data_IF_533081855322
#
_entry.id   IF_533081855322
#
_cell.length_a   1.000
_cell.length_b   1.000
_cell.length_c   1.000
_cell.angle_alpha   90.00
_cell.angle_beta   90.00
_cell.angle_gamma   90.00
#
_symmetry.space_group_name_H-M   'P 1'
#
loop_
_entity.id
_entity.type
_entity.pdbx_description
1 polymer ?
#
# COMPACT_ATOMS: atom_id res chain seq x y z
N UNK A 1 19.86 -9.35 -4.52
CA UNK A 1 19.71 -7.91 -4.82
C UNK A 1 18.17 -7.74 -5.44
N UNK A 2 18.32 -7.94 -6.72
CA UNK A 2 16.57 -8.04 -7.77
C UNK A 2 15.85 -8.33 -6.94
N UNK A 3 15.48 -9.52 -6.77
CA UNK A 3 14.11 -9.72 -5.91
C UNK A 3 13.70 -9.35 -5.00
N UNK A 4 15.25 -8.51 -3.82
CA UNK A 4 14.56 -8.05 -2.54
C UNK A 4 13.97 -6.37 -3.15
N UNK A 5 14.41 -5.68 -4.55
CA UNK A 5 14.11 -4.37 -4.79
C UNK A 5 12.75 -4.70 -5.58
N UNK A 6 12.43 -5.89 -5.94
CA UNK A 6 10.89 -6.07 -6.79
C UNK A 6 9.88 -6.27 -5.72
N UNK A 7 9.88 -6.64 -4.88
CA UNK A 7 9.33 -7.80 -3.84
C UNK A 7 9.25 -5.97 -3.09
N UNK A 8 10.14 -5.56 -2.24
CA UNK A 8 9.63 -4.51 -1.64
C UNK A 8 9.26 -3.33 -2.08
N UNK A 9 9.37 -3.02 -3.81
CA UNK A 9 8.82 -2.40 -4.26
C UNK A 9 7.66 -2.47 -4.84
N UNK A 10 6.99 -3.69 -5.11
CA UNK A 10 5.79 -4.00 -4.60
C UNK A 10 4.77 -3.84 -3.80
N UNK A 11 5.53 -4.12 -2.41
CA UNK A 11 5.23 -4.51 -1.06
C UNK A 11 4.66 -2.59 -0.90
N UNK A 12 5.44 -2.25 -1.47
CA UNK A 12 5.38 -0.37 -0.60
C UNK A 12 4.51 0.11 -1.53
N UNK A 13 4.61 -0.31 -2.59
CA UNK A 13 3.79 0.54 -3.95
C UNK A 13 2.29 0.05 -3.98
N UNK A 14 2.14 -0.94 -3.40
CA UNK A 14 0.67 -1.42 -3.14
C UNK A 14 0.14 -1.18 -1.30
N UNK A 15 0.83 -1.34 -0.48
CA UNK A 15 0.82 -0.88 0.68
C UNK A 15 0.39 1.02 0.98
N UNK A 16 0.73 1.59 0.26
CA UNK A 16 0.83 2.68 -0.35
C UNK A 16 -0.43 3.46 -0.82
N UNK A 17 -1.03 2.67 -2.18
CA UNK A 17 -2.36 3.45 -2.67
C UNK A 17 -3.06 3.79 -1.43
N UNK A 18 -3.95 4.55 -1.80
CA UNK A 18 -5.06 4.96 -1.01
C UNK A 18 -4.84 5.43 0.50
N UNK A 19 -3.65 5.68 0.98
CA UNK A 19 -2.70 5.83 2.11
C UNK A 19 -3.50 7.45 2.32
N UNK A 20 -2.96 7.90 3.65
CA UNK A 20 -3.05 9.39 4.12
C UNK A 20 -2.37 10.24 3.61
N UNK A 21 -0.75 8.89 3.47
CA UNK A 21 0.14 10.13 3.19
C UNK A 21 -0.05 10.45 1.24
N UNK A 22 -0.77 9.67 0.71
CA UNK A 22 -1.20 9.49 -0.34
C UNK A 22 -2.51 10.99 -1.00
N UNK A 23 -3.26 11.41 0.01
CA UNK A 23 -3.89 12.26 0.17
C UNK A 23 -3.63 13.95 0.83
N UNK A 24 -2.07 13.70 1.40
CA UNK A 24 -1.51 14.88 2.02
C UNK A 24 -0.53 15.15 0.70
N UNK A 25 -0.14 14.36 -0.47
CA UNK A 25 0.60 14.64 -1.99
C UNK A 25 -0.39 14.79 -2.82
N UNK A 26 -1.27 14.40 -3.03
CA UNK A 26 -2.50 15.32 -3.62
C UNK A 26 -2.75 16.28 -3.40
N UNK A 27 -3.31 16.65 -2.34
CA UNK A 27 -3.57 17.90 -1.99
C UNK A 27 -2.66 18.66 -1.73
N UNK A 28 -0.97 18.79 -1.89
CA UNK A 28 -0.13 19.69 -2.03
C UNK A 28 0.01 19.68 -3.69
N UNK A 29 -0.04 18.98 -4.45
CA UNK A 29 0.15 18.85 -5.68
C UNK A 29 -1.30 19.87 -6.67
N UNK A 30 -2.43 20.21 -5.59
CA UNK A 30 -2.94 21.11 -6.16
C UNK A 30 -3.03 22.66 -6.14
N UNK A 31 -1.42 22.95 -4.86
CA UNK A 31 -1.46 23.83 -4.36
C UNK A 31 0.15 24.18 -4.83
N UNK A 32 0.74 23.35 -5.24
CA UNK A 32 2.29 23.50 -5.24
C UNK A 32 2.81 22.36 -6.90
N UNK A 33 3.41 22.64 -7.82
CA UNK A 33 4.25 22.18 -9.13
C UNK A 33 4.14 20.54 -8.36
N UNK A 34 3.63 19.79 -9.41
CA UNK A 34 3.61 18.28 -9.09
C UNK A 34 5.29 18.06 -9.35
N UNK A 35 6.10 18.30 -9.69
CA UNK A 35 7.45 17.45 -9.45
C UNK A 35 8.25 18.04 -8.32
N UNK A 36 7.85 19.43 -7.62
CA UNK A 36 8.15 19.99 -6.44
C UNK A 36 7.84 18.88 -5.24
N UNK A 37 6.40 18.83 -5.40
CA UNK A 37 5.46 17.29 -4.52
C UNK A 37 6.73 15.98 -4.57
N UNK A 38 6.58 15.73 -5.87
CA UNK A 38 7.22 14.81 -6.07
C UNK A 38 8.84 14.62 -5.37
N UNK A 39 9.35 15.23 -6.00
CA UNK A 39 11.01 15.61 -5.36
C UNK A 39 11.22 15.84 -3.74
N UNK A 40 10.06 16.37 -2.96
CA UNK A 40 10.05 16.14 -1.45
C UNK A 40 9.38 14.56 -0.77
N UNK A 41 8.47 14.16 -1.45
CA UNK A 41 8.46 12.46 -1.61
C UNK A 41 9.56 12.02 -1.49
N UNK A 42 10.37 11.91 -2.48
CA UNK A 42 11.37 11.43 -2.59
C UNK A 42 12.39 11.26 -1.82
N UNK A 43 12.82 12.78 -0.86
CA UNK A 43 13.47 12.93 0.03
C UNK A 43 12.95 12.54 1.08
N UNK A 44 12.05 12.69 1.55
CA UNK A 44 10.96 11.97 2.62
C UNK A 44 11.23 10.68 2.70
N UNK A 45 10.70 9.73 1.49
CA UNK A 45 10.65 8.90 1.83
C UNK A 45 12.23 8.16 1.82
N UNK A 46 13.01 8.55 1.23
CA UNK A 46 14.42 8.00 1.10
C UNK A 46 15.22 7.86 2.52
N UNK A 47 14.56 8.98 3.22
CA UNK A 47 15.37 9.28 4.50
C UNK A 47 14.47 8.37 5.45
N UNK A 48 13.26 8.20 5.37
CA UNK A 48 12.68 7.08 6.25
C UNK A 48 12.82 5.82 6.13
N UNK A 49 12.62 5.27 4.74
CA UNK A 49 13.25 3.73 4.28
C UNK A 49 14.75 3.91 4.34
N UNK A 50 15.46 5.21 4.37
CA UNK A 50 17.25 4.95 4.61
C UNK A 50 17.36 4.15 6.39
N UNK A 51 16.35 4.99 7.32
CA UNK A 51 16.41 4.82 8.37
C UNK A 51 15.60 3.91 9.37
N UNK A 52 14.55 2.92 7.96
CA UNK A 52 13.95 1.95 8.40
C UNK A 52 14.89 0.06 7.83
N UNK A 53 15.66 0.64 6.94
CA UNK A 53 16.51 -0.35 6.49
C UNK A 53 17.33 -0.26 7.46
N UNK A 54 18.27 0.58 7.51
CA UNK A 54 19.25 0.53 8.47
C UNK A 54 18.92 -0.42 9.94
N UNK A 55 17.69 0.04 10.48
CA UNK A 55 17.35 -0.73 11.97
C UNK A 55 17.09 -2.32 11.34
N UNK A 56 16.50 -2.27 10.34
CA UNK A 56 15.90 -4.14 9.34
C UNK A 56 17.23 -4.57 9.67
N UNK A 57 18.00 -4.30 8.74
CA UNK A 57 19.37 -5.08 8.71
C UNK A 57 20.29 -5.15 9.76
N UNK A 58 20.40 -4.21 10.78
CA UNK A 58 21.08 -4.60 11.95
C UNK A 58 20.46 -5.48 12.74
N UNK A 59 18.51 -5.41 12.91
CA UNK A 59 18.00 -6.22 13.71
C UNK A 59 18.49 -7.73 12.85
N UNK A 60 18.26 -7.76 11.76
CA UNK A 60 18.99 -9.30 11.37
C UNK A 60 20.09 -9.97 11.15
N UNK A 61 21.01 -8.50 11.63
CA UNK A 61 22.44 -9.61 11.46
C UNK A 61 22.82 -9.59 13.49
N UNK A 62 21.86 -9.09 14.42
CA UNK A 62 22.10 -9.65 15.67
C UNK A 62 21.07 -10.71 16.46
N UNK A 63 20.22 -10.73 15.21
CA UNK A 63 19.25 -12.00 15.71
C UNK A 63 18.85 -13.10 15.28
N UNK A 64 18.78 -14.18 15.45
CA UNK A 64 18.80 -15.72 15.11
C UNK A 64 17.35 -15.62 13.88
N UNK A 65 17.95 -16.24 12.57
CA UNK A 65 16.81 -16.16 11.26
C UNK A 65 15.79 -16.87 12.15
N UNK A 66 15.34 -17.81 12.81
CA UNK A 66 13.96 -18.19 13.23
C UNK A 66 13.19 -16.85 13.61
N UNK A 67 13.96 -16.61 15.30
CA UNK A 67 12.81 -15.56 15.55
C UNK A 67 12.46 -14.25 15.10
N UNK A 68 13.41 -13.92 13.83
CA UNK A 68 13.45 -13.16 13.11
C UNK A 68 12.01 -12.78 12.22
N UNK A 69 12.03 -14.48 11.36
CA UNK A 69 10.98 -15.02 11.10
C UNK A 69 9.46 -15.08 11.39
N UNK A 70 9.39 -15.42 12.62
CA UNK A 70 8.52 -15.43 13.60
C UNK A 70 7.94 -13.99 13.93
N UNK A 71 8.85 -12.97 14.30
CA UNK A 71 8.57 -11.69 14.33
C UNK A 71 8.19 -10.74 13.17
N UNK A 72 8.44 -11.00 12.17
CA UNK A 72 8.21 -10.45 11.14
C UNK A 72 6.81 -11.08 10.53
N UNK A 73 6.35 -12.58 10.55
CA UNK A 73 4.93 -12.97 9.83
C UNK A 73 4.17 -12.45 11.12
N UNK A 74 4.21 -12.06 12.61
CA UNK A 74 3.53 -11.61 13.34
C UNK A 74 2.77 -10.25 12.92
N UNK A 75 4.00 -9.74 12.57
CA UNK A 75 3.68 -8.02 12.33
C UNK A 75 3.21 -8.10 10.17
N UNK A 76 3.43 -8.84 9.85
CA UNK A 76 2.48 -8.78 8.34
C UNK A 76 1.25 -9.26 8.93
N UNK A 77 1.02 -10.13 9.91
CA UNK A 77 -0.73 -10.45 10.26
C UNK A 77 -1.04 -9.16 10.33
N UNK A 78 -0.54 -9.12 11.17
CA UNK A 78 -1.09 -7.81 12.06
C UNK A 78 -1.28 -6.94 11.62
N UNK A 79 -0.39 -6.47 10.54
CA UNK A 79 -0.61 -5.28 8.98
C UNK A 79 -2.04 -5.78 8.41
N UNK A 80 -2.08 -7.09 8.44
CA UNK A 80 -3.26 -7.63 7.59
C UNK A 80 -4.97 -7.32 7.69
N UNK A 81 -4.49 -7.74 9.52
CA UNK A 81 -5.73 -7.24 10.53
C UNK A 81 -6.17 -5.52 10.46
N UNK A 82 -5.06 -5.12 11.09
CA UNK A 82 -5.18 -3.34 11.24
C UNK A 82 -5.55 -3.00 9.69
N UNK A 83 -5.16 -2.95 8.11
CA UNK A 83 -5.48 -2.38 6.89
C UNK A 83 -6.90 -3.13 6.76
N UNK A 84 -7.39 -4.14 7.00
CA UNK A 84 -8.42 -5.04 6.90
C UNK A 84 -9.79 -4.22 7.59
N UNK A 85 -9.26 -3.21 9.00
CA UNK A 85 -10.70 -2.97 9.83
C UNK A 85 -10.46 -1.45 9.39
N UNK A 86 -9.16 -0.70 8.89
CA UNK A 86 -9.31 0.82 8.75
C UNK A 86 -10.11 0.93 7.16
N UNK A 87 -10.04 -0.19 6.77
CA UNK A 87 -10.98 -0.01 5.58
C UNK A 87 -12.58 -0.10 5.81
N UNK A 88 -12.80 -0.97 6.76
CA UNK A 88 -14.07 -0.89 6.93
C UNK A 88 -14.89 0.41 7.52
N UNK A 89 -14.02 1.29 8.58
CA UNK A 89 -14.08 2.20 9.61
C UNK A 89 -14.19 3.64 8.87
N UNK A 90 -13.70 3.43 7.17
CA UNK A 90 -14.21 5.00 6.86
C UNK A 90 -13.94 6.19 7.03
N UNK A 91 -13.02 6.49 8.25
CA UNK A 91 -12.82 7.58 8.86
C UNK A 91 -11.08 8.29 8.38
N UNK A 92 -11.34 9.10 7.35
CA UNK A 92 -9.72 9.48 6.99
C UNK A 92 -10.24 11.23 7.15
N UNK A 93 -9.81 11.89 8.43
CA UNK A 93 -10.27 13.14 8.87
C UNK A 93 -8.22 13.66 9.35
N UNK A 94 -7.64 14.33 8.19
CA UNK A 94 -6.25 15.03 8.36
C UNK A 94 -6.78 16.41 7.77
N UNK A 95 -6.69 17.01 8.47
CA UNK A 95 -6.42 18.82 8.21
C UNK A 95 -5.10 18.88 8.00
N UNK A 96 -4.87 19.62 6.72
CA UNK A 96 -3.88 19.78 5.70
C UNK A 96 -2.85 21.30 6.67
N UNK A 97 -1.74 21.19 7.32
CA UNK A 97 -0.94 21.75 7.52
C UNK A 97 -1.08 23.37 7.03
N UNK A 98 -1.01 24.46 7.95
CA UNK A 98 -1.03 26.29 7.32
C UNK A 98 0.61 25.90 6.70
N UNK A 99 0.44 27.25 5.51
CA UNK A 99 1.55 27.29 4.50
C UNK A 99 2.73 27.96 5.20
N UNK A 100 4.29 27.75 5.40
CA UNK A 100 5.27 28.02 5.53
C UNK A 100 5.62 28.80 3.71
N UNK A 101 6.43 29.58 3.75
CA UNK A 101 6.93 30.24 2.48
C UNK A 101 7.94 29.17 1.21
N UNK A 102 7.72 27.92 2.24
CA UNK A 102 9.25 27.01 1.62
C UNK A 102 8.21 25.50 1.42
N UNK A 103 7.90 25.66 -0.04
CA UNK A 103 6.90 24.21 -0.25
C UNK A 103 7.99 22.54 -0.72
N UNK A 104 8.84 22.90 -0.31
CA UNK A 104 9.70 21.77 -0.30
C UNK A 104 9.69 20.78 1.20
N UNK A 105 10.38 22.08 1.40
CA UNK A 105 10.33 21.88 2.93
C UNK A 105 9.11 21.63 3.81
N UNK A 106 7.86 21.89 3.52
CA UNK A 106 6.47 21.51 4.20
C UNK A 106 6.49 20.06 3.48
N UNK A 107 6.35 19.53 2.24
CA UNK A 107 5.93 18.48 1.87
C UNK A 107 6.56 17.46 2.64
N UNK A 108 8.24 17.68 2.57
CA UNK A 108 9.42 16.72 3.42
C UNK A 108 8.96 16.61 4.61
N UNK A 109 8.52 17.76 5.90
CA UNK A 109 8.49 17.51 6.90
C UNK A 109 7.33 16.97 7.11
N UNK A 110 5.67 17.21 6.14
CA UNK A 110 4.90 16.71 6.50
C UNK A 110 4.76 14.91 6.56
N UNK A 111 5.39 15.05 4.93
CA UNK A 111 5.60 13.60 4.42
C UNK A 111 6.42 12.06 5.33
N UNK A 112 7.25 12.99 6.21
CA UNK A 112 8.46 12.58 7.34
C UNK A 112 7.53 11.95 8.10
N UNK A 113 6.51 12.79 8.53
CA UNK A 113 5.78 13.03 9.66
C UNK A 113 4.66 11.66 9.87
N UNK A 114 3.95 12.02 8.80
CA UNK A 114 3.00 10.75 7.84
C UNK A 114 3.76 9.48 8.20
N UNK A 115 4.55 9.21 7.13
CA UNK A 115 5.91 8.20 6.94
C UNK A 115 6.26 7.13 8.00
N UNK A 116 6.70 7.70 9.04
CA UNK A 116 7.33 7.74 10.24
C UNK A 116 6.47 6.59 11.37
N UNK A 117 4.81 6.96 11.00
CA UNK A 117 4.01 6.81 11.89
C UNK A 117 3.03 5.43 11.08
N UNK A 118 3.45 5.40 9.78
CA UNK A 118 2.57 4.41 8.71
C UNK A 118 3.37 2.87 8.73
N UNK A 119 2.25 1.97 8.82
CA UNK A 119 2.49 0.39 8.01
C UNK A 119 3.63 0.03 7.67
N UNK A 120 3.73 0.78 6.29
CA UNK A 120 5.31 1.25 5.27
C UNK A 120 6.43 1.02 5.63
N UNK A 121 6.62 1.18 7.41
CA UNK A 121 7.88 1.46 7.51
C UNK A 121 8.34 0.71 8.51
N UNK A 122 7.24 -0.29 9.68
CA UNK A 122 7.56 -1.58 9.85
C UNK A 122 7.80 -2.18 8.51
N UNK A 123 7.11 -2.40 8.03
CA UNK A 123 7.31 -3.52 6.25
C UNK A 123 8.43 -3.29 5.74
N UNK A 124 9.06 -2.35 6.35
CA UNK A 124 10.41 -2.23 5.25
C UNK A 124 11.46 -2.55 6.36
N UNK A 125 11.12 -2.17 7.92
CA UNK A 125 12.51 -2.36 8.32
C UNK A 125 11.88 -4.23 8.30
N UNK A 126 11.26 -5.08 8.80
CA UNK A 126 10.99 -6.08 8.48
C UNK A 126 11.59 -6.89 6.74
N UNK A 127 11.42 -6.06 6.23
CA UNK A 127 11.74 -6.39 4.48
C UNK A 127 13.42 -6.89 4.38
N UNK A 128 13.79 -5.78 5.36
CA UNK A 128 15.41 -5.72 5.08
C UNK A 128 16.13 -6.46 6.45
N UNK A 129 15.72 -6.73 7.07
CA UNK A 129 16.18 -7.97 8.21
C UNK A 129 16.32 -9.38 7.51
N UNK A 130 15.55 -9.77 6.45
CA UNK A 130 15.23 -10.49 6.15
C UNK A 130 15.56 -10.84 4.39
N UNK A 131 16.05 -9.46 4.09
CA UNK A 131 16.08 -9.17 2.75
C UNK A 131 17.64 -8.80 2.40
N UNK A 132 18.38 -8.89 0.98
CA UNK A 132 19.38 -7.56 1.10
C UNK A 132 18.83 -6.24 1.26
N UNK A 133 19.86 -5.39 2.14
CA UNK A 133 18.92 -4.21 3.03
C UNK A 133 19.53 -3.09 1.24
N UNK A 134 20.42 -2.84 0.70
CA UNK A 134 20.32 -2.35 -0.77
C UNK A 134 19.08 -2.39 -1.32
N UNK A 135 19.00 -3.76 -1.96
CA UNK A 135 17.61 -3.91 -2.89
C UNK A 135 16.14 -3.26 -2.05
N UNK A 136 16.20 -3.77 -1.43
CA UNK A 136 14.87 -3.11 -0.07
C UNK A 136 14.89 -1.91 -0.23
N UNK A 137 16.00 -0.92 0.05
CA UNK A 137 15.67 0.55 0.10
C UNK A 137 15.67 0.99 -0.85
N UNK A 138 16.30 0.80 -2.08
CA UNK A 138 15.75 0.71 -3.60
C UNK A 138 14.18 0.63 -3.88
N UNK A 139 13.80 -0.62 -3.96
CA UNK A 139 12.29 -1.15 -4.43
C UNK A 139 11.94 -0.16 -3.07
N UNK A 140 11.98 0.17 -1.75
CA UNK A 140 10.62 1.11 -1.11
C UNK A 140 10.50 2.34 -1.52
N UNK A 141 11.73 2.66 -1.67
CA UNK A 141 11.86 4.37 -2.11
C UNK A 141 11.24 4.24 -3.78
N UNK A 142 11.72 3.52 -4.92
CA UNK A 142 10.96 3.70 -6.04
C UNK A 142 9.58 3.67 -5.96
N UNK A 143 9.38 2.31 -5.05
CA UNK A 143 7.85 2.06 -4.89
C UNK A 143 6.99 3.25 -4.14
N UNK A 144 7.49 3.97 -3.24
CA UNK A 144 6.60 4.87 -2.66
C UNK A 144 6.22 6.28 -3.85
N UNK A 145 7.79 6.60 -4.92
CA UNK A 145 7.89 7.55 -5.44
C UNK A 145 6.48 7.49 -6.76
N UNK A 146 6.69 5.82 -6.69
CA UNK A 146 6.09 5.58 -8.26
C UNK A 146 4.13 5.93 -7.59
N UNK A 147 4.02 5.00 -6.26
CA UNK A 147 2.62 5.35 -5.44
C UNK A 147 2.14 6.79 -5.80
N UNK A 148 3.39 7.46 -5.59
CA UNK A 148 2.79 8.80 -5.39
C UNK A 148 2.54 9.71 -7.03
N UNK A 149 3.58 9.35 -6.92
CA UNK A 149 3.33 9.83 -8.68
C UNK A 149 2.23 9.75 -9.35
N UNK A 150 1.61 7.85 -9.12
CA UNK A 150 0.49 7.50 -10.14
C UNK A 150 -0.96 8.78 -8.69
N UNK A 151 -0.96 8.40 -7.98
CA UNK A 151 -1.88 9.56 -6.91
C UNK A 151 -1.56 10.54 -7.53
N UNK A 152 -0.83 11.48 -7.80
CA UNK A 152 -0.59 13.17 -8.00
C UNK A 152 -1.15 12.85 -9.81
N UNK A 153 -0.61 11.86 -10.44
CA UNK A 153 -1.58 11.91 -11.99
C UNK A 153 -2.71 11.79 -11.90
N UNK A 154 -3.49 10.77 -11.04
CA UNK A 154 -4.57 10.75 -10.91
C UNK A 154 -5.48 11.67 -10.66
N UNK A 155 -4.92 12.54 -9.65
CA UNK A 155 -5.50 13.55 -8.89
C UNK A 155 -5.23 14.92 -9.44
N UNK A 156 -4.50 15.10 -10.73
CA UNK A 156 -4.62 15.83 -11.60
C UNK A 156 -5.45 15.72 -12.57
N UNK A 157 -5.60 14.27 -12.90
CA UNK A 157 -6.30 13.73 -14.38
C UNK A 157 -7.75 13.90 -14.14
N UNK A 158 -7.87 12.91 -12.54
CA UNK A 158 -9.17 12.46 -12.60
C UNK A 158 -9.59 13.27 -11.54
N UNK A 159 -11.50 13.97 -11.32
CA UNK A 159 -12.24 14.29 -10.38
C UNK A 159 -12.51 13.23 -10.45
N UNK A 160 -11.63 11.88 -10.09
CA UNK A 160 -12.44 10.45 -9.66
C UNK A 160 -12.26 10.33 -8.27
N UNK A 161 -12.53 9.59 -7.32
CA UNK A 161 -12.55 9.21 -6.39
C UNK A 161 -12.32 7.66 -6.24
N UNK A 162 -10.57 7.09 -6.29
CA UNK A 162 -10.85 5.44 -6.29
C UNK A 162 -11.53 5.12 -5.15
N UNK A 163 -12.01 4.23 -4.70
CA UNK A 163 -13.04 3.27 -3.83
C UNK A 163 -12.04 3.18 -2.85
N UNK A 164 -11.93 3.91 -1.97
CA UNK A 164 -10.92 3.50 -0.90
C UNK A 164 -10.96 1.65 -0.15
N UNK A 165 -12.15 1.32 -0.26
CA UNK A 165 -12.56 0.29 0.04
C UNK A 165 -11.64 -1.36 -0.63
N UNK A 166 -11.15 -0.50 -1.98
CA UNK A 166 -10.55 -1.92 -2.90
C UNK A 166 -8.88 -1.42 -2.38
N UNK A 167 -8.55 -0.29 -2.25
CA UNK A 167 -7.42 -0.16 -1.57
C UNK A 167 -6.93 -0.83 -0.94
N UNK A 168 -7.92 -0.47 0.81
CA UNK A 168 -7.46 -1.42 1.69
C UNK A 168 -7.55 -3.01 1.23
N UNK A 169 -8.50 -3.47 0.42
CA UNK A 169 -8.70 -4.60 0.88
C UNK A 169 -7.37 -5.20 -0.22
N UNK A 170 -6.93 -4.81 -1.12
CA UNK A 170 -5.96 -5.18 -1.77
C UNK A 170 -4.19 -5.37 -1.09
N UNK A 171 -4.03 -3.83 -0.12
CA UNK A 171 -3.11 -4.27 0.74
C UNK A 171 -2.80 -5.18 2.20
N UNK A 172 -4.80 -5.25 2.61
CA UNK A 172 -4.78 -6.49 3.06
C UNK A 172 -4.35 -8.01 3.11
N UNK A 173 -4.86 -7.81 1.80
CA UNK A 173 -4.33 -9.00 1.10
C UNK A 173 -3.53 -9.27 1.10
N UNK A 174 -2.13 -8.64 0.15
CA UNK A 174 -1.20 -8.43 0.20
C UNK A 174 -0.17 -8.87 2.35
N UNK A 175 -0.70 -8.33 2.45
CA UNK A 175 -0.33 -8.26 3.86
C UNK A 175 -0.54 -9.68 4.43
N UNK A 176 -1.61 -10.18 4.24
CA UNK A 176 -1.86 -11.68 4.65
C UNK A 176 -1.17 -12.71 3.74
N UNK A 177 -1.07 -12.63 2.61
CA UNK A 177 0.00 -13.97 1.83
C UNK A 177 1.24 -13.42 2.52
N UNK A 178 1.99 -12.07 2.32
CA UNK A 178 3.27 -12.17 2.91
C UNK A 178 3.31 -12.76 4.35
N UNK A 179 2.77 -12.51 5.51
CA UNK A 179 2.72 -12.63 6.59
C UNK A 179 2.63 -14.46 6.33
N UNK A 180 1.67 -15.06 5.74
CA UNK A 180 1.62 -16.45 5.59
C UNK A 180 2.35 -17.17 4.97
N UNK A 181 2.75 -16.79 4.20
CA UNK A 181 4.58 -16.99 3.21
C UNK A 181 5.78 -17.42 4.54
N UNK A 182 5.90 -16.14 5.39
CA UNK A 182 7.10 -16.31 6.16
C UNK A 182 6.26 -16.79 7.14
N UNK A 183 5.59 -17.01 7.69
CA UNK A 183 5.24 -17.92 9.07
C UNK A 183 5.40 -19.59 8.38
N UNK A 184 4.79 -20.08 7.25
CA UNK A 184 4.75 -21.06 6.95
C UNK A 184 6.18 -21.68 6.42
N UNK A 185 6.28 -20.81 5.26
CA UNK A 185 7.95 -21.25 5.03
C UNK A 185 9.20 -21.23 6.00
N UNK A 186 9.35 -19.49 6.08
CA UNK A 186 10.57 -19.27 6.88
C UNK A 186 10.78 -19.20 8.05
N UNK A 187 9.30 -19.43 8.77
CA UNK A 187 9.32 -20.10 10.77
C UNK A 187 8.93 -21.41 10.95
N UNK A 188 8.39 -21.92 10.19
CA UNK A 188 8.00 -23.35 10.56
C UNK A 188 8.31 -24.38 9.43
N UNK A 189 9.33 -23.93 8.68
CA UNK A 189 9.85 -24.91 7.48
C UNK A 189 9.02 -25.65 6.43
N UNK A 190 7.72 -25.37 6.41
CA UNK A 190 6.45 -26.35 5.96
C UNK A 190 5.82 -25.54 4.74
N UNK A 191 7.06 -25.48 3.39
CA UNK A 191 7.53 -24.84 1.93
C UNK A 191 5.77 -25.32 1.41
N UNK A 192 5.42 -26.90 1.10
CA UNK A 192 4.40 -27.29 0.52
C UNK A 192 3.35 -26.35 1.36
N UNK A 193 3.39 -26.16 2.64
CA UNK A 193 1.78 -25.83 3.21
C UNK A 193 1.75 -24.48 2.57
N UNK A 194 2.98 -23.63 2.77
CA UNK A 194 3.00 -22.38 2.31
C UNK A 194 2.35 -22.10 0.72
N UNK A 195 2.83 -22.62 0.31
CA UNK A 195 2.42 -22.89 -1.45
C UNK A 195 1.00 -22.77 -1.51
N UNK A 196 0.96 -23.93 -0.62
CA UNK A 196 -0.96 -24.58 -1.05
C UNK A 196 -1.35 -23.13 -0.29
N UNK A 197 -1.60 -22.30 0.72
CA UNK A 197 -2.41 -21.05 1.24
C UNK A 197 -1.98 -20.07 0.53
N UNK A 198 -0.76 -19.85 -0.42
CA UNK A 198 -0.63 -19.45 -1.21
C UNK A 198 -1.90 -18.87 -2.28
N UNK A 199 -1.97 -19.92 -3.02
CA UNK A 199 -2.60 -20.82 -4.10
C UNK A 199 -4.28 -20.53 -3.80
N UNK A 200 -4.59 -21.15 -2.83
CA UNK A 200 -5.65 -21.11 -1.95
C UNK A 200 -6.39 -19.04 -1.80
N UNK A 201 -5.79 -18.78 -1.06
CA UNK A 201 -5.99 -17.42 -1.09
C UNK A 201 -5.81 -16.50 -2.71
N UNK A 202 -5.32 -16.49 -3.48
CA UNK A 202 -5.22 -16.22 -4.74
C UNK A 202 -6.59 -16.37 -5.78
N UNK A 203 -6.82 -18.14 -5.46
CA UNK A 203 -8.27 -18.60 -6.07
C UNK A 203 -9.45 -17.83 -5.47
N UNK A 204 -9.19 -17.82 -4.03
CA UNK A 204 -10.21 -16.98 -3.47
C UNK A 204 -10.73 -15.49 -3.64
N UNK A 205 -9.31 -14.60 -3.90
CA UNK A 205 -9.17 -13.27 -4.06
C UNK A 205 -10.01 -13.49 -5.73
N UNK A 206 -9.89 -14.09 -6.79
CA UNK A 206 -10.14 -13.91 -8.11
C UNK A 206 -11.16 -14.51 -8.18
N UNK A 207 -12.21 -15.26 -7.16
CA UNK A 207 -13.67 -15.42 -7.30
C UNK A 207 -14.21 -14.81 -6.85
N UNK A 208 -13.53 -14.20 -5.41
CA UNK A 208 -14.43 -12.24 -5.00
C UNK A 208 -14.65 -12.13 -6.48
N UNK A 209 -13.54 -11.25 -7.02
CA UNK A 209 -13.21 -10.19 -7.95
C UNK A 209 -14.54 -10.92 -9.32
N UNK A 210 -14.76 -11.99 -9.64
CA UNK A 210 -15.46 -12.68 -10.59
C UNK A 210 -17.01 -12.23 -10.46
N UNK A 211 -17.15 -12.69 -8.93
CA UNK A 211 -18.41 -12.64 -8.47
C UNK A 211 -18.65 -11.03 -7.90
N UNK A 212 -18.25 -10.55 -7.67
CA UNK A 212 -18.32 -8.77 -7.99
C UNK A 212 -18.67 -8.47 -8.80
N UNK A 213 -17.98 -8.42 -9.88
CA UNK A 213 -18.02 -8.03 -11.59
C UNK A 213 -19.10 -8.76 -12.01
N UNK A 214 -19.36 -9.83 -11.88
CA UNK A 214 -20.47 -10.33 -12.52
C UNK A 214 -22.22 -9.25 -12.04
N UNK A 215 -21.58 -9.65 -10.85
CA UNK A 215 -22.77 -8.72 -10.22
C UNK A 215 -23.64 -7.12 -10.52
N UNK A 216 -22.00 -6.68 -10.28
CA UNK A 216 -22.02 -5.27 -11.43
C UNK A 216 -22.38 -5.44 -12.68
N UNK A 217 -22.08 -6.49 -13.66
CA UNK A 217 -22.71 -6.72 -15.57
C UNK A 217 -23.72 -6.76 -14.84
N UNK A 218 -24.59 -7.45 -14.14
CA UNK A 218 -26.11 -7.86 -14.13
C UNK A 218 -26.71 -6.64 -13.91
N UNK A 219 -26.47 -5.74 -12.52
CA UNK A 219 -27.23 -4.95 -12.21
C UNK A 219 -26.95 -3.55 -13.29
N UNK A 220 -26.11 -3.16 -13.75
CA UNK A 220 -25.41 -2.15 -14.96
C UNK A 220 -26.90 -3.36 -16.13
N UNK A 221 -27.26 -3.88 -16.31
CA UNK A 221 -27.95 -4.72 -17.72
C UNK A 221 -29.27 -4.38 -17.26
N UNK A 222 -30.02 -4.76 -15.61
CA UNK A 222 -31.30 -4.39 -15.51
C UNK A 222 -31.29 -3.10 -15.37
N UNK A 223 -30.71 -1.65 -15.25
CA UNK A 223 -31.24 -0.46 -15.15
C UNK A 223 -31.16 0.04 -16.33
N UNK A 224 -30.37 -0.82 -17.22
CA UNK A 224 -30.61 -0.65 -18.92
C UNK A 224 -32.13 -1.05 -19.63
N UNK A 225 -32.64 -1.78 -18.76
CA UNK A 225 -33.88 -2.18 -19.02
C UNK A 225 -34.87 -1.26 -18.13
N UNK A 226 -34.64 -0.93 -16.92
CA UNK A 226 -35.50 -0.03 -16.46
C UNK A 226 -35.86 1.33 -17.13
N UNK A 227 -34.60 2.17 -17.74
CA UNK A 227 -34.86 3.04 -18.48
C UNK A 227 -35.45 2.99 -19.79
N UNK A 228 -35.42 2.21 -20.53
CA UNK A 228 -36.13 1.83 -21.70
C UNK A 228 -37.69 1.77 -21.72
N UNK A 229 -38.27 1.13 -20.26
CA UNK A 229 -39.68 1.01 -19.77
C UNK A 229 -40.29 1.55 -19.37
N UNK A 230 -39.38 3.29 -19.24
CA UNK A 230 -40.25 4.48 -18.93
C UNK A 230 -40.48 5.44 -20.05
N UNK A 231 -40.84 5.37 -21.46
CA UNK A 231 -40.97 6.13 -22.51
C UNK A 231 -42.13 6.48 -22.13
N UNK A 232 -42.69 7.78 -22.13
CA UNK A 232 -44.46 9.05 -21.64
C UNK A 232 -44.89 8.42 -23.29
N UNK A 233 -46.24 7.57 -23.20
CA UNK A 233 -47.32 7.63 -24.03
C UNK A 233 -47.34 8.70 -24.42
N UNK A 234 -46.91 9.57 -25.09
CA UNK A 234 -47.36 10.87 -26.00
C UNK A 234 -48.14 10.68 -26.69
N UNK A 235 -49.39 10.44 -26.30
CA UNK A 235 -50.81 11.04 -26.86
C UNK A 235 -51.52 11.51 -25.97
#
# INVERSE_FOLDING_TARGET
>A
MLTATLLSLGVVFLAELGDRSQLITMTYALRYRWWVVLTGVAIASTTVHGVSVTIGHFLGAALPARPMAFASAIAFLIFAAWTWREGASGDHNGSAPQAPRFALLTVVSSFVLAELSDKTTLATVTLASDHNWAGVWIGTTLGMVLADGLAIGAGLLLHQRLPDQLLHGLASLLFLLFGLWMLLDNALGWRSGAVFAIAAMALAAAAGAVSVWVAQTRRRRQRAVTVTGTAPDIV
#
